data_IF_682692282708
#
_entry.id   IF_682692282708
#
_cell.length_a   1.000
_cell.length_b   1.000
_cell.length_c   1.000
_cell.angle_alpha   90.00
_cell.angle_beta   90.00
_cell.angle_gamma   90.00
#
_symmetry.space_group_name_H-M   'P 1'
#
loop_
_entity.id
_entity.type
_entity.pdbx_description
1 polymer ?
#
# COMPACT_ATOMS: atom_id res chain seq x y z
N UNK A 1 2.81 -20.08 -15.75
CA UNK A 1 4.48 -19.84 -16.53
C UNK A 1 4.84 -21.19 -16.83
N UNK A 2 5.44 -21.42 -18.18
CA UNK A 2 5.57 -22.55 -18.56
C UNK A 2 7.35 -22.55 -18.55
N UNK A 3 7.75 -23.34 -17.43
CA UNK A 3 9.33 -23.68 -17.59
C UNK A 3 10.07 -24.43 -18.00
N UNK A 4 10.70 -23.53 -19.61
CA UNK A 4 11.44 -24.28 -20.58
C UNK A 4 12.98 -24.42 -20.16
N UNK A 5 13.46 -25.88 -20.06
CA UNK A 5 14.99 -25.83 -20.06
C UNK A 5 15.77 -26.00 -18.29
N UNK A 6 14.62 -26.30 -17.33
CA UNK A 6 15.11 -26.86 -16.15
C UNK A 6 15.47 -25.34 -15.38
N UNK A 7 14.93 -24.77 -15.71
CA UNK A 7 15.30 -23.11 -15.19
C UNK A 7 14.35 -22.52 -14.05
N UNK A 8 14.45 -22.95 -12.79
CA UNK A 8 13.90 -22.58 -11.46
C UNK A 8 12.98 -21.38 -11.44
N UNK A 9 11.45 -21.63 -11.18
CA UNK A 9 10.74 -20.32 -11.39
C UNK A 9 11.05 -19.02 -10.28
N UNK A 10 10.73 -17.77 -11.05
CA UNK A 10 11.57 -16.68 -10.09
C UNK A 10 10.32 -16.00 -9.89
N UNK A 11 10.28 -16.17 -8.52
CA UNK A 11 8.99 -15.40 -7.78
C UNK A 11 9.52 -14.02 -7.17
N UNK A 12 8.86 -12.77 -7.18
CA UNK A 12 9.15 -11.56 -7.48
C UNK A 12 7.55 -11.28 -6.35
N UNK A 13 7.70 -10.41 -5.47
CA UNK A 13 6.68 -9.93 -4.28
C UNK A 13 7.34 -8.47 -3.43
N UNK A 14 6.27 -7.79 -3.22
CA UNK A 14 6.77 -6.97 -1.30
C UNK A 14 6.45 -7.52 -0.55
N UNK A 15 7.35 -7.58 0.39
CA UNK A 15 6.64 -7.78 2.02
C UNK A 15 5.20 -6.95 2.29
N UNK A 16 5.10 -6.20 1.98
CA UNK A 16 3.91 -5.34 2.17
C UNK A 16 3.44 -4.46 0.87
N UNK A 17 1.99 -4.61 0.51
CA UNK A 17 1.14 -4.19 -0.75
C UNK A 17 0.66 -2.66 -0.19
N UNK A 18 0.23 -2.73 0.50
CA UNK A 18 -1.04 -1.26 0.92
C UNK A 18 -0.26 -1.17 2.38
N UNK A 19 -1.06 0.44 2.86
CA UNK A 19 -0.98 0.87 4.13
C UNK A 19 -2.16 1.77 3.73
N UNK A 20 -2.91 2.08 4.53
CA UNK A 20 -4.32 3.05 5.22
C UNK A 20 -3.77 3.56 5.88
N UNK A 21 -4.52 5.21 5.79
CA UNK A 21 -3.59 6.32 6.78
C UNK A 21 -4.74 7.14 7.38
N UNK A 22 -5.50 7.35 8.14
CA UNK A 22 -6.33 8.24 8.99
C UNK A 22 -6.49 9.35 8.38
N UNK A 23 -7.38 10.22 7.90
CA UNK A 23 -7.60 11.24 7.13
C UNK A 23 -8.95 11.82 7.97
N UNK A 24 -8.85 12.94 7.99
CA UNK A 24 -10.01 13.88 7.96
C UNK A 24 -11.21 13.99 7.36
N UNK A 25 -12.47 14.11 7.64
CA UNK A 25 -13.62 14.23 7.28
C UNK A 25 -13.37 14.90 5.50
N UNK A 26 -12.58 15.94 5.14
CA UNK A 26 -12.47 16.97 4.69
C UNK A 26 -10.94 16.37 3.38
N UNK A 27 -10.72 14.95 3.83
CA UNK A 27 -9.53 13.95 3.25
C UNK A 27 -8.19 14.61 3.75
N UNK A 28 -8.14 15.31 4.42
CA UNK A 28 -6.14 15.52 4.87
C UNK A 28 -6.13 14.61 5.91
N UNK A 29 -4.96 14.19 5.21
CA UNK A 29 -3.98 13.27 6.54
C UNK A 29 -2.88 14.04 7.00
N UNK A 30 -3.56 14.01 8.54
CA UNK A 30 -3.12 14.76 9.59
C UNK A 30 -1.52 14.10 10.57
N UNK A 31 -1.65 12.78 10.22
CA UNK A 31 -0.93 12.63 10.57
C UNK A 31 0.87 11.55 9.69
N UNK A 32 1.32 12.46 8.75
CA UNK A 32 2.48 11.64 7.95
C UNK A 32 3.81 11.86 8.50
N UNK A 33 3.78 12.45 10.23
CA UNK A 33 5.12 12.63 10.52
C UNK A 33 5.38 10.94 11.39
N UNK A 34 5.90 10.40 10.93
CA UNK A 34 6.56 9.17 12.01
C UNK A 34 5.61 7.80 12.04
N UNK A 35 6.49 7.25 13.29
CA UNK A 35 6.48 6.34 14.11
C UNK A 35 5.40 5.11 14.26
N UNK A 36 4.12 5.77 13.66
CA UNK A 36 2.65 4.79 13.79
C UNK A 36 2.44 4.37 12.72
N UNK A 37 3.42 4.62 11.68
CA UNK A 37 3.11 4.06 10.10
C UNK A 37 4.23 3.66 9.49
N UNK A 38 5.29 4.57 10.11
CA UNK A 38 6.80 3.31 9.56
C UNK A 38 6.24 2.28 10.38
N UNK A 39 6.40 1.09 9.69
CA UNK A 39 6.66 -0.50 9.72
C UNK A 39 8.28 -0.45 10.46
N UNK A 40 7.78 -0.50 11.57
CA UNK A 40 9.37 -1.28 12.92
C UNK A 40 10.17 -2.19 11.85
N UNK A 41 10.11 -2.87 10.24
CA UNK A 41 10.97 -3.32 9.49
C UNK A 41 10.89 -3.03 8.20
N UNK A 42 12.14 -2.82 7.91
CA UNK A 42 12.44 -2.40 6.39
C UNK A 42 11.17 -3.34 5.83
N UNK A 43 10.39 -2.96 4.28
CA UNK A 43 9.65 -3.21 3.50
C UNK A 43 10.30 -3.49 2.59
N UNK A 44 10.43 -4.80 2.05
CA UNK A 44 11.61 -5.21 0.90
C UNK A 44 10.91 -5.89 -0.42
N UNK A 45 11.02 -5.67 -1.18
CA UNK A 45 10.53 -6.28 -2.30
C UNK A 45 11.33 -7.14 -2.67
N UNK A 46 11.06 -8.93 -2.43
CA UNK A 46 11.79 -10.12 -2.48
C UNK A 46 11.72 -10.84 -3.79
N UNK A 47 12.99 -11.40 -3.97
CA UNK A 47 13.01 -12.37 -5.19
C UNK A 47 13.74 -13.47 -4.96
N UNK A 48 12.90 -14.51 -5.18
CA UNK A 48 13.32 -16.10 -5.24
C UNK A 48 13.19 -16.62 -6.25
N UNK A 49 14.78 -17.70 -6.23
CA UNK A 49 14.73 -18.54 -7.63
C UNK A 49 14.50 -20.04 -7.05
N UNK A 50 13.15 -20.44 -7.20
CA UNK A 50 13.17 -21.86 -6.41
C UNK A 50 12.69 -21.40 -5.05
N UNK A 51 13.99 -21.93 -4.12
CA UNK A 51 13.75 -22.01 -2.37
C UNK A 51 14.54 -21.24 -1.90
N UNK A 52 15.46 -20.41 -2.98
CA UNK A 52 16.73 -19.25 -2.78
C UNK A 52 16.15 -17.91 -3.15
N UNK A 53 16.49 -17.41 -1.80
CA UNK A 53 16.45 -15.45 -2.00
C UNK A 53 17.70 -15.43 -3.28
N UNK A 54 17.29 -14.20 -4.03
CA UNK A 54 18.08 -13.91 -4.85
C UNK A 54 18.63 -12.22 -4.14
N UNK A 55 19.94 -12.06 -3.98
CA UNK A 55 20.11 -11.08 -3.33
C UNK A 55 21.15 -10.01 -4.03
N UNK A 56 21.74 -10.88 -5.17
CA UNK A 56 22.48 -10.13 -5.96
C UNK A 56 22.48 -9.94 -7.29
N UNK A 57 22.96 -9.02 -8.18
CA UNK A 57 22.62 -9.29 -10.15
C UNK A 57 21.20 -8.59 -9.91
N UNK A 58 20.66 -7.54 -8.97
CA UNK A 58 19.12 -6.94 -9.68
C UNK A 58 19.79 -5.63 -9.17
N UNK A 59 18.80 -4.89 -9.43
CA UNK A 59 18.74 -3.22 -9.02
C UNK A 59 16.99 -3.12 -9.01
N UNK A 60 17.05 -1.99 -8.13
CA UNK A 60 15.15 -1.23 -7.88
C UNK A 60 15.54 -0.04 -7.98
N UNK A 61 14.17 0.08 -8.43
CA UNK A 61 14.09 1.75 -8.71
C UNK A 61 12.12 1.59 -8.41
N UNK A 62 11.99 2.98 -8.34
CA UNK A 62 10.55 3.52 -8.21
C UNK A 62 10.07 3.90 -9.80
N UNK A 63 9.59 3.13 -10.32
CA UNK A 63 9.07 3.29 -12.01
C UNK A 63 8.11 4.41 -11.92
N UNK A 64 6.97 4.17 -11.16
CA UNK A 64 6.06 5.25 -11.58
C UNK A 64 5.68 5.44 -9.76
N UNK A 65 4.96 6.84 -9.48
CA UNK A 65 4.35 6.71 -8.32
C UNK A 65 2.71 8.24 -8.90
N UNK A 66 1.35 7.99 -8.85
CA UNK A 66 0.40 8.09 -9.02
C UNK A 66 -0.28 8.74 -7.73
N UNK A 67 -0.82 9.73 -7.90
CA UNK A 67 -1.63 10.71 -6.23
C UNK A 67 -0.97 11.06 -5.39
N UNK A 68 0.22 11.40 -5.76
CA UNK A 68 1.23 12.54 -5.37
C UNK A 68 1.99 13.11 -5.40
N UNK A 69 2.58 14.31 -5.52
CA UNK A 69 3.74 15.32 -5.57
C UNK A 69 5.05 14.88 -5.62
N UNK A 70 5.68 14.59 -4.12
CA UNK A 70 6.40 14.28 -3.49
C UNK A 70 5.99 13.34 -2.66
N UNK A 71 7.30 12.34 -2.45
CA UNK A 71 6.70 11.29 -1.40
C UNK A 71 8.54 11.37 -0.48
N UNK A 72 8.64 11.58 0.59
CA UNK A 72 9.79 11.55 1.59
C UNK A 72 10.85 12.88 1.51
N UNK A 73 9.90 13.93 0.70
CA UNK A 73 10.50 15.14 0.49
C UNK A 73 10.82 15.05 -0.64
N UNK A 74 10.78 14.45 -1.92
CA UNK A 74 11.87 14.35 -3.12
C UNK A 74 10.04 13.99 -4.03
N UNK A 75 10.27 15.07 -5.22
CA UNK A 75 9.51 15.58 -5.87
C UNK A 75 9.65 14.16 -7.01
N UNK A 76 8.08 13.72 -7.25
CA UNK A 76 8.00 12.06 -7.77
C UNK A 76 8.38 12.26 -9.28
N UNK A 77 9.11 11.56 -9.72
CA UNK A 77 9.23 10.95 -10.73
C UNK A 77 9.80 9.55 -10.90
N UNK A 78 9.93 9.29 -12.45
CA UNK A 78 10.68 7.83 -12.20
C UNK A 78 12.31 7.58 -11.86
N UNK A 79 12.62 6.79 -10.89
CA UNK A 79 13.71 6.79 -10.86
C UNK A 79 14.49 7.48 -9.52
N UNK A 80 13.60 8.25 -8.91
CA UNK A 80 13.50 9.12 -7.64
C UNK A 80 14.26 8.19 -6.55
N UNK A 81 15.34 8.91 -5.78
CA UNK A 81 15.93 8.21 -4.32
C UNK A 81 14.85 8.11 -3.28
N UNK A 82 15.80 7.84 -2.28
CA UNK A 82 14.87 8.15 -1.15
C UNK A 82 13.88 7.55 -0.50
N UNK A 83 13.08 6.23 -1.29
CA UNK A 83 12.12 5.59 -1.55
C UNK A 83 11.95 3.93 -1.28
N UNK A 84 12.94 3.57 -2.41
CA UNK A 84 13.65 2.46 -2.07
C UNK A 84 14.87 2.10 -2.49
N UNK A 85 16.00 1.29 -1.57
CA UNK A 85 17.36 1.30 -2.07
C UNK A 85 17.35 -0.21 -3.02
N UNK A 86 18.13 0.70 -3.95
CA UNK A 86 18.51 0.27 -5.50
C UNK A 86 19.24 -1.25 -4.90
N UNK A 87 19.93 -1.52 -4.28
CA UNK A 87 20.99 -2.85 -3.95
C UNK A 87 20.01 -3.77 -3.42
N UNK A 88 19.04 -3.28 -1.99
CA UNK A 88 18.82 -4.11 -1.08
C UNK A 88 17.16 -4.56 -1.84
N UNK A 89 16.68 -3.63 -2.01
CA UNK A 89 14.88 -3.70 -2.59
C UNK A 89 14.47 -3.40 -1.00
N UNK A 90 15.17 -2.43 -0.01
CA UNK A 90 14.33 -2.11 1.12
C UNK A 90 13.96 -0.86 0.84
N UNK A 91 12.27 -0.74 0.83
CA UNK A 91 11.80 0.50 1.03
C UNK A 91 11.20 0.88 2.06
N UNK A 92 10.90 2.56 2.12
CA UNK A 92 9.84 3.18 3.11
C UNK A 92 9.68 4.43 2.90
N UNK A 93 8.29 4.75 2.77
CA UNK A 93 7.08 5.59 2.62
C UNK A 93 6.76 6.28 3.89
N UNK A 94 8.12 7.37 4.07
CA UNK A 94 8.03 7.95 5.49
C UNK A 94 7.09 9.54 5.33
N UNK A 95 7.04 9.94 4.20
CA UNK A 95 6.12 11.30 4.09
C UNK A 95 6.02 11.35 2.75
N UNK A 96 4.67 12.16 2.28
CA UNK A 96 3.89 12.47 1.10
C UNK A 96 3.39 13.57 1.32
N UNK A 97 3.51 14.41 0.41
CA UNK A 97 2.70 15.67 0.21
C UNK A 97 2.06 16.15 -1.05
N UNK A 98 0.95 16.78 -1.47
CA UNK A 98 0.14 17.34 -2.34
C UNK A 98 -0.24 15.50 -3.22
N UNK A 99 -1.13 15.02 -2.11
CA UNK A 99 -2.51 14.54 -2.51
C UNK A 99 -3.32 15.05 -3.41
N UNK A 100 -3.37 14.68 -4.49
CA UNK A 100 -3.93 14.74 -5.87
C UNK A 100 -5.64 13.44 -5.68
N UNK A 101 -5.53 12.38 -4.68
CA UNK A 101 -7.12 11.25 -4.52
C UNK A 101 -7.10 11.08 -3.30
N UNK A 102 -7.51 9.55 -3.23
CA UNK A 102 -7.89 9.27 -2.28
C UNK A 102 -6.55 7.79 -1.89
N UNK A 103 -5.96 7.77 -2.76
CA UNK A 103 -4.78 6.62 -3.27
C UNK A 103 -3.63 7.17 -3.79
N UNK A 104 -2.09 6.82 -3.09
CA UNK A 104 -1.31 6.86 -3.74
C UNK A 104 -0.62 5.50 -4.21
N UNK A 105 -0.47 5.52 -5.39
CA UNK A 105 0.30 4.19 -6.17
C UNK A 105 1.60 4.29 -6.66
N UNK A 106 2.10 3.44 -6.18
CA UNK A 106 3.87 3.48 -5.99
C UNK A 106 4.11 2.01 -6.51
N UNK A 107 4.61 2.46 -8.19
CA UNK A 107 5.19 0.99 -8.47
C UNK A 107 6.30 0.49 -8.53
N UNK A 108 7.22 -0.02 -7.79
CA UNK A 108 8.62 -0.75 -7.56
C UNK A 108 8.93 -1.31 -9.11
N UNK A 109 10.22 -1.50 -9.23
CA UNK A 109 10.82 -2.19 -10.66
C UNK A 109 12.04 -2.56 -10.11
N UNK A 110 11.85 -3.82 -10.51
CA UNK A 110 13.32 -4.67 -10.40
C UNK A 110 13.64 -4.84 -11.56
N UNK A 111 15.28 -4.91 -11.62
CA UNK A 111 15.37 -5.32 -12.85
C UNK A 111 16.92 -6.21 -12.74
N UNK A 112 16.72 -7.38 -13.10
CA UNK A 112 18.44 -8.47 -13.50
C UNK A 112 18.98 -7.43 -14.35
N UNK A 113 20.01 -7.59 -13.60
CA UNK A 113 21.54 -6.87 -14.21
C UNK A 113 22.02 -7.63 -15.87
N UNK A 114 22.09 -8.69 -16.04
CA UNK A 114 22.71 -9.81 -16.77
C UNK A 114 21.87 -9.89 -17.62
N UNK A 115 20.38 -9.61 -17.67
CA UNK A 115 19.37 -10.30 -18.83
C UNK A 115 18.63 -8.96 -19.00
N UNK A 116 18.95 -7.86 -18.63
CA UNK A 116 17.76 -6.14 -18.84
C UNK A 116 16.77 -7.16 -18.59
N UNK A 117 15.91 -8.46 -17.82
CA UNK A 117 14.66 -8.88 -17.55
C UNK A 117 14.01 -7.55 -16.20
N UNK A 118 12.47 -7.57 -16.11
CA UNK A 118 12.31 -6.66 -15.26
C UNK A 118 10.66 -7.12 -14.58
N UNK A 119 10.73 -6.60 -13.70
CA UNK A 119 9.49 -6.88 -12.73
C UNK A 119 8.66 -5.76 -12.00
N UNK A 120 7.79 -5.94 -11.97
CA UNK A 120 6.89 -4.20 -11.00
C UNK A 120 6.23 -5.34 -10.38
N UNK A 121 6.41 -4.32 -9.07
CA UNK A 121 5.43 -4.56 -8.24
C UNK A 121 5.06 -3.03 -7.53
N UNK A 122 3.22 -3.68 -6.86
CA UNK A 122 2.69 -1.66 -6.46
C UNK A 122 2.61 -1.95 -4.98
N UNK A 123 2.82 -1.03 -4.61
CA UNK A 123 2.35 -0.80 -3.25
C UNK A 123 1.87 0.77 -3.07
N UNK A 124 0.36 0.66 -2.73
CA UNK A 124 -0.93 1.26 -2.42
C UNK A 124 -0.69 1.87 -1.23
N UNK A 125 -1.46 3.44 -1.08
CA UNK A 125 -1.09 3.74 0.46
C UNK A 125 -3.23 4.37 -0.27
N UNK A 126 -3.99 4.25 1.32
CA UNK A 126 -5.41 5.04 0.13
C UNK A 126 -5.13 5.72 1.81
N UNK A 127 -6.41 6.68 1.65
CA UNK A 127 -7.23 7.90 3.10
C UNK A 127 -7.97 6.86 3.52
N UNK A 128 -8.69 7.04 5.02
CA UNK A 128 -9.42 6.34 5.40
C UNK A 128 -10.11 7.55 6.81
N UNK A 129 -11.13 7.87 5.53
CA UNK A 129 -11.69 8.93 6.06
C UNK A 129 -12.37 8.97 7.33
N UNK A 130 -12.13 10.16 8.30
CA UNK A 130 -13.04 10.26 9.38
C UNK A 130 -14.40 10.66 9.11
N UNK A 131 -15.56 10.32 9.77
CA UNK A 131 -16.53 10.31 9.67
C UNK A 131 -16.92 11.96 10.29
N UNK A 132 -18.30 12.40 9.16
CA UNK A 132 -18.24 13.76 9.77
C UNK A 132 -19.58 14.02 10.95
N UNK A 133 -18.74 14.71 11.47
CA UNK A 133 -20.13 14.82 12.72
C UNK A 133 -21.46 15.31 11.96
N UNK A 134 -22.58 14.81 12.90
CA UNK A 134 -23.74 15.11 12.72
C UNK A 134 -24.08 15.85 12.70
N UNK A 135 -25.13 16.76 11.88
CA UNK A 135 -25.42 18.31 11.73
C UNK A 135 -26.71 18.20 12.89
N UNK A 136 -26.19 19.30 13.45
CA UNK A 136 -27.13 19.98 14.90
C UNK A 136 -28.64 19.90 14.19
N UNK A 137 -29.21 19.17 15.58
CA UNK A 137 -30.84 19.50 14.95
C UNK A 137 -31.42 20.80 14.68
N UNK A 138 -32.36 20.44 14.15
CA UNK A 138 -32.89 21.96 13.50
C UNK A 138 -33.48 22.51 15.06
N UNK A 139 -33.50 23.60 15.39
CA UNK A 139 -34.25 24.44 16.32
C UNK A 139 -35.96 23.98 16.37
N UNK A 140 -36.62 23.71 17.33
CA UNK A 140 -37.75 23.02 16.89
C UNK A 140 -38.76 24.83 16.82
N UNK A 141 -39.40 24.60 15.61
CA UNK A 141 -40.68 25.70 15.67
C UNK A 141 -40.89 26.20 17.57
N UNK A 142 -41.42 27.66 17.58
CA UNK A 142 -42.03 28.02 18.80
C UNK A 142 -43.13 27.73 18.47
N UNK A 143 -43.79 26.79 18.60
CA UNK A 143 -44.96 25.99 19.06
C UNK A 143 -45.34 26.04 20.85
N UNK A 144 -46.45 26.35 21.07
CA UNK A 144 -47.05 26.06 22.66
C UNK A 144 -46.54 24.82 23.03
N UNK A 145 -45.21 24.97 24.23
CA UNK A 145 -44.91 24.29 24.82
C UNK A 145 -44.12 23.24 23.98
N UNK A 146 -43.22 23.69 23.71
CA UNK A 146 -42.95 22.61 22.33
C UNK A 146 -41.51 21.18 22.67
N UNK A 147 -41.44 19.80 22.90
CA UNK A 147 -40.60 19.54 22.97
C UNK A 147 -39.26 19.63 22.69
N UNK A 148 -38.35 19.45 23.80
CA UNK A 148 -36.85 19.49 22.72
C UNK A 148 -36.50 18.75 21.72
N UNK A 149 -35.87 19.03 20.16
CA UNK A 149 -35.45 18.30 19.22
C UNK A 149 -34.34 16.92 20.00
N UNK A 150 -34.77 15.90 19.22
CA UNK A 150 -33.69 14.88 19.31
C UNK A 150 -32.02 15.36 19.13
N UNK A 151 -31.79 14.75 19.85
CA UNK A 151 -30.06 14.89 19.32
C UNK A 151 -29.22 14.03 17.88
N UNK A 152 -29.22 14.61 17.04
CA UNK A 152 -29.00 13.91 15.77
C UNK A 152 -27.86 12.50 16.36
N UNK A 153 -28.46 11.54 15.52
CA UNK A 153 -27.74 10.40 15.42
C UNK A 153 -25.99 10.11 15.39
N UNK A 154 -24.75 9.67 15.99
CA UNK A 154 -23.59 9.96 15.58
C UNK A 154 -24.17 8.85 13.92
N UNK A 155 -22.71 9.94 13.47
CA UNK A 155 -22.26 9.20 12.19
C UNK A 155 -21.74 8.01 12.14
N UNK A 156 -22.44 6.93 11.02
CA UNK A 156 -21.87 5.51 11.30
C UNK A 156 -20.35 5.71 11.61
N UNK A 157 -19.55 4.80 11.89
CA UNK A 157 -18.40 4.48 12.27
C UNK A 157 -18.19 3.72 10.56
N UNK A 158 -16.70 4.17 10.47
CA UNK A 158 -16.27 3.72 8.78
C UNK A 158 -15.54 2.08 9.11
N UNK A 159 -16.33 1.16 8.13
CA UNK A 159 -15.78 -0.06 8.01
C UNK A 159 -15.14 -0.53 7.48
N UNK A 160 -13.57 -0.73 7.91
CA UNK A 160 -12.20 -1.79 6.97
C UNK A 160 -12.74 -2.70 6.88
N UNK A 161 -12.62 -3.08 5.64
CA UNK A 161 -12.41 -4.60 5.11
C UNK A 161 -10.79 -5.10 5.16
N UNK A 162 -10.39 -5.88 5.40
CA UNK A 162 -8.87 -6.62 5.65
C UNK A 162 -9.45 -7.77 4.53
N UNK A 163 -8.79 -7.81 3.75
CA UNK A 163 -9.09 -8.97 2.85
C UNK A 163 -7.46 -9.70 2.99
N UNK A 164 -7.64 -10.51 3.75
CA UNK A 164 -6.80 -11.65 3.58
C UNK A 164 -6.74 -13.15 2.59
N UNK A 165 -5.64 -13.29 2.08
CA UNK A 165 -5.75 -14.30 1.12
C UNK A 165 -5.36 -15.40 1.67
N UNK A 166 -6.54 -16.37 1.27
CA UNK A 166 -6.49 -17.64 2.10
C UNK A 166 -5.87 -18.56 1.68
N UNK A 167 -5.18 -18.16 0.75
CA UNK A 167 -3.89 -18.83 0.00
C UNK A 167 -2.85 -18.06 -0.25
N UNK A 168 -2.07 -18.07 0.31
CA UNK A 168 -0.20 -17.19 0.13
C UNK A 168 0.52 -17.79 -1.16
N UNK A 169 0.10 -19.31 -0.93
CA UNK A 169 1.17 -19.57 -2.14
C UNK A 169 0.55 -21.57 -2.41
N UNK A 170 -0.07 -21.50 -3.65
CA UNK A 170 -0.12 -22.99 -3.83
C UNK A 170 2.05 -23.82 -4.51
N UNK A 171 2.27 -24.68 -3.61
CA UNK A 171 3.18 -25.29 -3.83
C UNK A 171 2.96 -26.23 -4.96
N UNK A 172 3.48 -26.80 -5.96
CA UNK A 172 3.30 -28.07 -6.51
C UNK A 172 4.61 -28.98 -6.76
N UNK A 173 3.88 -30.16 -6.31
CA UNK A 173 5.18 -31.27 -6.37
C UNK A 173 6.20 -31.27 -7.86
N UNK A 174 6.62 -31.84 -7.96
CA UNK A 174 8.15 -31.63 -9.22
C UNK A 174 7.39 -32.29 -10.45
N UNK A 175 6.13 -33.15 -10.16
CA UNK A 175 4.94 -33.82 -11.08
C UNK A 175 3.64 -33.07 -11.52
N UNK A 176 4.20 -31.72 -11.46
CA UNK A 176 2.74 -30.78 -11.37
C UNK A 176 1.69 -31.00 -11.11
N UNK A 177 1.00 -31.90 -9.75
CA UNK A 177 0.15 -32.26 -9.13
C UNK A 177 -0.10 -31.48 -7.94
N UNK A 178 -1.18 -30.76 -7.67
CA UNK A 178 -1.48 -30.62 -6.28
C UNK A 178 -1.80 -31.08 -4.92
N UNK A 179 -0.94 -30.97 -3.98
CA UNK A 179 -1.21 -31.55 -2.81
C UNK A 179 -2.50 -31.72 -2.20
N UNK A 180 -3.17 -32.84 -1.99
CA UNK A 180 -4.58 -32.61 -1.28
C UNK A 180 -4.25 -31.59 0.63
N UNK A 181 -5.10 -30.83 0.54
CA UNK A 181 -4.59 -30.34 1.95
C UNK A 181 -5.24 -30.96 3.20
#
# INVERSE_FOLDING_TARGET
VRVTDGQEAVLSFLTKVSAVLPATSAGVVSDYTSSTHSVSAPQEFRVYQGAAQVTSGITYAVQAVTGATHLNGVAVAAGMSGVINSSTGQYNVTATTGWTGDAITITFRLTHTASGGTRDAVFTMTKAFAGSDGTNGTNGTNGTNGTNGTNGTNGADAVVYEIEPSVQSVSRNNIGVAAPT
#
